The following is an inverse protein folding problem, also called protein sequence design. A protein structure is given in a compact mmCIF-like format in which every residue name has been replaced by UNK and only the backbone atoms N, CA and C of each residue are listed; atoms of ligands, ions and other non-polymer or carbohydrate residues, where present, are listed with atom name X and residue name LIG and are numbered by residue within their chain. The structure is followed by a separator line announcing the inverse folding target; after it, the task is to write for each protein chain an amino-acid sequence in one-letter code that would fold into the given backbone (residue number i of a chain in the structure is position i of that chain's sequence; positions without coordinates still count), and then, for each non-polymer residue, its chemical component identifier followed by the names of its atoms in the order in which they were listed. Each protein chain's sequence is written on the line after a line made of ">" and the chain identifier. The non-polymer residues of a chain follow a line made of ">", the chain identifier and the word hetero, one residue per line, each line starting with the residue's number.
data_IF_674259600486
#
_entry.id   IF_674259600486
#
_cell.length_a   1.000
_cell.length_b   1.000
_cell.length_c   1.000
_cell.angle_alpha   90.00
_cell.angle_beta   90.00
_cell.angle_gamma   90.00
#
_symmetry.space_group_name_H-M   'P 1'
#
loop_
_entity.id
_entity.type
_entity.pdbx_description
1 polymer ?
#
# COMPACT_ATOMS: atom_id res chain seq x y z
N UNK A 1 38.57 -15.02 14.19
CA UNK A 1 38.22 -13.34 14.17
C UNK A 1 36.88 -13.53 14.27
N UNK A 2 36.64 -12.92 14.57
CA UNK A 2 35.10 -12.35 15.25
C UNK A 2 34.36 -11.08 14.28
N UNK A 3 33.69 -10.79 13.32
CA UNK A 3 33.08 -9.31 12.61
C UNK A 3 31.93 -9.15 13.24
N UNK A 4 31.47 -7.56 13.67
CA UNK A 4 30.27 -7.31 13.74
C UNK A 4 29.95 -5.83 13.29
N UNK A 5 28.83 -5.89 12.42
CA UNK A 5 28.17 -4.37 11.88
C UNK A 5 27.15 -4.59 12.42
N UNK A 6 26.36 -3.59 13.09
CA UNK A 6 24.40 -3.58 13.42
C UNK A 6 23.97 -2.33 12.79
N UNK A 7 23.18 -2.81 11.69
CA UNK A 7 22.38 -1.53 11.00
C UNK A 7 21.57 -0.60 11.53
N UNK A 8 21.63 -1.05 12.98
CA UNK A 8 20.23 -0.40 13.61
C UNK A 8 21.27 0.37 14.88
N UNK A 9 22.56 0.20 15.03
CA UNK A 9 23.10 0.92 16.22
C UNK A 9 24.11 2.05 15.69
N UNK A 10 23.87 3.44 16.55
CA UNK A 10 24.46 4.51 15.64
C UNK A 10 25.97 4.56 15.76
N UNK A 11 26.82 3.76 16.60
CA UNK A 11 27.73 3.24 16.39
C UNK A 11 28.70 2.63 14.67
N UNK A 12 27.66 2.06 14.59
CA UNK A 12 27.85 1.07 13.82
C UNK A 12 27.20 1.72 12.24
N UNK A 13 26.49 2.57 11.79
CA UNK A 13 25.54 3.04 10.83
C UNK A 13 25.18 4.63 11.02
N UNK A 14 25.73 5.25 11.11
CA UNK A 14 25.10 6.76 11.18
C UNK A 14 24.33 7.50 10.09
N UNK A 15 23.17 8.04 9.48
CA UNK A 15 22.09 8.22 10.26
C UNK A 15 22.03 6.64 10.38
N UNK A 16 20.45 6.33 11.52
CA UNK A 16 20.02 5.24 10.85
C UNK A 16 18.87 5.38 10.40
N UNK A 17 18.31 4.12 9.60
CA UNK A 17 17.15 4.14 8.48
C UNK A 17 17.56 4.84 7.10
N UNK A 18 16.20 5.09 6.30
CA UNK A 18 16.53 5.88 5.49
C UNK A 18 16.86 7.56 5.41
N UNK A 19 17.71 7.73 4.31
CA UNK A 19 17.97 8.82 4.15
C UNK A 19 18.02 10.04 2.84
N UNK A 20 18.23 10.89 3.14
CA UNK A 20 17.57 11.90 2.06
C UNK A 20 18.94 11.94 0.71
N UNK A 21 18.58 11.93 -0.21
CA UNK A 21 19.40 12.40 -2.00
C UNK A 21 20.42 12.90 -0.95
N UNK A 22 21.56 13.12 -1.92
CA UNK A 22 22.92 13.84 -0.98
C UNK A 22 23.42 13.40 0.17
N UNK A 23 22.58 12.73 0.75
CA UNK A 23 23.15 12.54 2.36
C UNK A 23 23.79 12.00 2.43
N UNK A 24 24.85 11.70 3.59
CA UNK A 24 26.22 11.18 4.10
C UNK A 24 25.58 10.14 5.15
N UNK A 25 26.11 8.71 4.98
CA UNK A 25 26.27 7.74 5.89
C UNK A 25 27.52 7.16 6.13
N UNK A 26 27.53 7.71 7.58
CA UNK A 26 28.72 6.89 8.06
C UNK A 26 28.52 4.81 8.57
N UNK A 27 29.67 4.24 7.88
CA UNK A 27 29.45 2.70 7.99
C UNK A 27 30.71 2.55 9.08
N UNK A 28 30.61 1.73 10.18
CA UNK A 28 31.61 1.07 10.53
C UNK A 28 31.06 -0.23 10.76
N UNK A 29 32.87 -1.22 10.34
CA UNK A 29 32.96 -2.22 10.90
C UNK A 29 34.09 -2.53 12.10
N UNK A 30 33.54 -3.58 13.04
CA UNK A 30 33.98 -3.83 14.08
C UNK A 30 35.07 -5.48 14.14
N UNK A 31 36.43 -5.26 14.06
CA UNK A 31 36.84 -6.91 13.71
C UNK A 31 37.71 -7.25 15.34
N UNK A 32 37.50 -8.37 15.57
CA UNK A 32 38.30 -8.99 16.68
C UNK A 32 38.79 -10.03 16.38
N UNK A 33 39.70 -11.09 17.78
CA UNK A 33 40.46 -11.94 17.45
C UNK A 33 41.82 -12.26 16.52
N UNK A 34 41.84 -13.54 16.58
CA UNK A 34 43.67 -13.67 15.55
C UNK A 34 43.08 -13.37 14.10
N UNK A 35 44.53 -12.80 13.48
CA UNK A 35 43.87 -12.76 12.03
C UNK A 35 43.28 -10.77 11.70
N UNK A 36 43.96 -10.01 12.03
CA UNK A 36 43.79 -8.42 11.44
C UNK A 36 43.79 -8.63 10.00
N UNK A 37 42.85 -8.17 9.50
CA UNK A 37 42.72 -8.14 7.83
C UNK A 37 43.79 -7.56 7.01
N UNK A 38 44.85 -7.60 6.72
CA UNK A 38 45.02 -6.69 5.49
C UNK A 38 44.40 -5.49 4.85
N UNK A 39 43.34 -5.87 4.53
CA UNK A 39 42.78 -4.96 3.86
C UNK A 39 40.54 -4.61 4.27
N UNK A 40 40.24 -3.83 4.44
CA UNK A 40 38.46 -3.83 4.54
C UNK A 40 38.18 -2.96 3.94
N UNK A 41 37.31 -3.32 3.13
CA UNK A 41 36.23 -2.77 1.84
C UNK A 41 34.83 -2.18 2.24
N UNK A 42 34.31 -1.34 2.33
CA UNK A 42 32.95 -1.33 1.61
C UNK A 42 32.61 -1.91 0.39
N UNK A 43 31.63 -2.42 -0.14
CA UNK A 43 31.07 -2.51 -1.05
C UNK A 43 29.66 -2.05 -1.13
N UNK A 44 29.54 -1.33 -2.03
CA UNK A 44 28.27 -0.74 -2.42
C UNK A 44 27.34 -0.57 -4.01
N UNK A 45 26.07 -0.65 -3.83
CA UNK A 45 25.57 -0.34 -5.37
C UNK A 45 24.24 0.51 -5.05
N UNK A 46 24.19 1.14 -6.08
CA UNK A 46 22.92 1.85 -6.61
C UNK A 46 22.09 0.68 -6.82
N UNK A 47 20.79 0.41 -7.05
CA UNK A 47 19.47 -0.78 -7.56
C UNK A 47 20.00 -0.43 -9.24
N UNK A 48 19.99 -1.53 -9.54
CA UNK A 48 20.22 -1.66 -11.16
C UNK A 48 21.63 -1.49 -11.65
N UNK A 49 22.77 -0.69 -11.15
CA UNK A 49 23.83 -0.27 -11.15
C UNK A 49 25.13 -1.39 -10.76
N UNK A 50 26.30 -0.71 -11.04
CA UNK A 50 27.58 -1.96 -10.63
C UNK A 50 27.93 -1.64 -9.49
N UNK A 51 28.49 -2.60 -8.62
CA UNK A 51 28.89 -2.40 -8.00
C UNK A 51 30.57 -1.58 -7.57
N UNK A 52 30.52 -0.77 -6.16
CA UNK A 52 31.54 0.25 -5.79
C UNK A 52 32.44 -0.25 -4.96
N UNK A 53 33.87 -0.23 -4.62
CA UNK A 53 34.60 -0.81 -3.71
C UNK A 53 35.17 0.62 -2.70
N UNK A 54 35.22 0.56 -1.77
CA UNK A 54 35.78 1.77 -1.16
C UNK A 54 36.79 1.03 0.66
N UNK A 55 38.09 1.65 0.06
CA UNK A 55 38.28 1.17 1.35
C UNK A 55 37.75 1.67 2.80
N UNK A 56 38.21 1.07 4.12
CA UNK A 56 37.98 1.68 5.22
C UNK A 56 39.40 1.20 6.49
N UNK A 57 39.52 2.32 6.24
CA UNK A 57 40.48 2.34 7.22
C UNK A 57 40.48 2.41 8.61
N UNK A 58 41.45 1.54 9.39
CA UNK A 58 41.19 1.77 10.86
C UNK A 58 41.54 2.48 11.36
N UNK A 59 40.75 3.40 12.59
CA UNK A 59 40.28 4.74 13.19
C UNK A 59 40.87 4.38 14.40
N UNK A 60 40.23 3.46 15.31
CA UNK A 60 40.67 3.25 16.52
C UNK A 60 40.36 2.01 16.93
N UNK A 61 40.56 1.34 18.59
CA UNK A 61 40.21 0.09 19.11
C UNK A 61 39.61 0.63 20.39
N UNK A 62 38.35 -0.64 20.14
CA UNK A 62 37.03 -0.50 21.35
C UNK A 62 37.20 -1.87 21.76
N UNK A 63 38.17 -2.26 23.26
CA UNK A 63 38.05 -2.99 23.65
C UNK A 63 39.26 -3.93 23.48
N UNK A 64 38.77 -5.17 22.41
CA UNK A 64 39.44 -5.93 21.77
C UNK A 64 39.18 -5.74 19.93
N UNK A 65 38.54 -4.92 19.69
CA UNK A 65 37.83 -4.99 18.43
C UNK A 65 38.85 -3.29 17.64
N UNK A 66 39.26 -4.14 17.05
CA UNK A 66 40.00 -2.82 15.69
C UNK A 66 38.67 -1.95 14.62
N UNK A 67 38.59 -0.84 14.71
CA UNK A 67 37.25 -0.41 14.19
C UNK A 67 37.54 0.33 12.79
N UNK A 68 36.66 -0.11 11.84
CA UNK A 68 37.02 0.31 10.35
C UNK A 68 35.78 1.18 10.27
N UNK A 69 36.35 2.63 9.35
CA UNK A 69 34.86 3.16 9.00
C UNK A 69 35.02 3.96 8.03
N UNK A 70 33.79 4.25 7.46
CA UNK A 70 33.99 5.19 6.24
C UNK A 70 32.78 6.05 5.92
N UNK A 71 33.07 6.98 5.35
CA UNK A 71 31.91 8.03 4.81
C UNK A 71 31.26 7.66 3.78
N UNK A 72 30.17 7.44 3.53
CA UNK A 72 29.64 7.45 1.87
C UNK A 72 28.69 8.48 1.55
N UNK A 73 28.65 9.43 0.37
CA UNK A 73 27.64 10.03 0.18
C UNK A 73 26.65 9.27 -1.01
N UNK A 74 25.69 9.65 -0.22
CA UNK A 74 24.35 8.85 -1.45
C UNK A 74 24.08 9.22 -2.11
N UNK A 75 23.39 8.70 -3.65
CA UNK A 75 22.72 9.57 -4.94
C UNK A 75 22.42 10.72 -4.25
N UNK A 76 22.45 11.54 -5.37
CA UNK A 76 21.32 12.94 -5.58
C UNK A 76 19.92 12.31 -6.25
N UNK A 77 20.02 10.93 -6.66
CA UNK A 77 18.48 10.10 -7.31
C UNK A 77 18.51 9.74 -6.11
N UNK A 78 16.78 9.75 -5.80
CA UNK A 78 16.20 8.64 -4.70
C UNK A 78 16.64 6.90 -5.65
N UNK A 79 16.05 6.44 -5.20
CA UNK A 79 16.43 5.00 -4.84
C UNK A 79 16.70 4.13 -3.54
N UNK A 80 17.62 3.13 -4.11
CA UNK A 80 17.69 2.22 -3.11
C UNK A 80 19.45 2.23 -3.43
N UNK A 81 20.39 1.68 -2.41
CA UNK A 81 21.69 1.54 -1.92
C UNK A 81 21.56 0.22 -0.96
N UNK A 82 22.65 -0.65 -1.84
CA UNK A 82 22.63 -1.73 -1.48
C UNK A 82 24.19 -1.82 -0.66
N UNK A 83 24.38 -2.64 0.31
CA UNK A 83 26.08 -2.22 0.90
C UNK A 83 26.34 -3.65 1.49
N UNK A 84 27.79 -4.27 1.44
CA UNK A 84 28.19 -5.25 2.65
C UNK A 84 29.47 -4.95 2.60
N UNK A 85 30.15 -5.62 3.14
CA UNK A 85 31.54 -5.62 3.35
C UNK A 85 32.42 -6.58 2.88
N UNK A 86 34.16 -6.60 2.68
CA UNK A 86 34.70 -7.32 2.32
C UNK A 86 35.96 -7.59 2.84
N UNK A 87 36.91 -8.09 3.42
CA UNK A 87 38.06 -8.16 4.52
C UNK A 87 38.82 -9.28 3.49
N UNK A 88 40.20 -8.88 3.18
CA UNK A 88 41.06 -9.59 2.72
C UNK A 88 42.25 -9.91 3.81
N UNK A 89 42.18 -11.59 3.94
CA UNK A 89 42.67 -12.58 5.36
C UNK A 89 44.11 -13.07 4.69
N UNK A 90 45.20 -13.47 5.46
CA UNK A 90 45.61 -14.36 5.23
C UNK A 90 45.08 -15.55 4.40
N UNK A 91 44.13 -16.29 5.16
CA UNK A 91 43.33 -17.09 4.51
C UNK A 91 42.46 -16.91 3.37
N UNK A 92 42.67 -15.86 2.90
CA UNK A 92 41.57 -15.51 1.83
C UNK A 92 40.54 -14.28 2.06
N UNK A 93 39.64 -13.87 0.97
CA UNK A 93 38.66 -12.69 1.19
C UNK A 93 37.28 -13.75 2.45
N UNK A 94 36.83 -12.64 3.28
CA UNK A 94 35.61 -12.87 3.83
C UNK A 94 35.03 -11.72 3.41
N UNK A 95 33.46 -12.36 4.11
CA UNK A 95 32.45 -11.41 3.22
C UNK A 95 32.10 -11.17 4.94
N UNK A 96 30.93 -9.78 4.80
CA UNK A 96 30.11 -9.41 5.90
C UNK A 96 29.11 -8.68 5.41
N UNK A 97 27.70 -9.45 5.58
CA UNK A 97 26.74 -8.67 4.89
C UNK A 97 25.28 -9.15 5.84
N UNK A 98 24.35 -8.79 5.00
CA UNK A 98 22.84 -8.50 6.10
C UNK A 98 22.62 -10.57 6.25
N UNK A 99 22.15 -10.71 7.32
CA UNK A 99 21.54 -11.90 8.17
C UNK A 99 20.82 -12.39 6.99
N UNK A 100 20.73 -13.81 7.23
CA UNK A 100 19.73 -14.86 5.96
C UNK A 100 18.24 -14.73 6.24
N UNK A 101 17.78 -14.00 7.24
CA UNK A 101 16.40 -12.96 7.46
C UNK A 101 16.05 -12.00 6.72
N UNK A 102 17.13 -11.44 5.88
CA UNK A 102 17.41 -9.97 5.31
C UNK A 102 16.71 -8.55 6.24
N UNK A 103 16.33 -9.19 7.78
CA UNK A 103 16.21 -8.32 8.58
C UNK A 103 16.59 -7.25 8.83
N UNK A 104 17.82 -6.93 8.72
CA UNK A 104 18.96 -6.06 9.40
C UNK A 104 19.24 -6.48 10.83
N UNK A 105 19.95 -5.33 11.33
CA UNK A 105 20.55 -5.17 12.58
C UNK A 105 22.09 -6.29 12.17
N UNK A 106 22.22 -7.12 13.14
CA UNK A 106 23.56 -7.89 13.42
C UNK A 106 23.51 -8.64 11.92
N UNK A 107 24.50 -8.94 11.37
CA UNK A 107 25.12 -9.79 10.13
C UNK A 107 24.91 -11.14 10.25
N UNK A 108 26.25 -11.34 8.74
CA UNK A 108 26.57 -12.86 8.99
C UNK A 108 27.62 -13.02 8.62
N UNK A 109 28.49 -13.77 8.89
CA UNK A 109 30.09 -14.14 8.04
C UNK A 109 30.07 -14.99 6.82
N UNK A 110 30.40 -14.65 6.34
CA UNK A 110 30.48 -15.86 4.69
C UNK A 110 31.91 -15.89 3.84
N UNK A 111 31.78 -16.92 3.27
CA UNK A 111 33.69 -16.51 3.01
C UNK A 111 33.36 -17.04 1.18
N UNK A 112 31.75 -16.77 1.31
CA UNK A 112 32.03 -16.56 -0.52
C UNK A 112 31.36 -15.22 -0.71
N UNK A 113 30.88 -14.18 -1.60
CA UNK A 113 30.05 -12.90 -2.19
C UNK A 113 28.63 -13.49 -1.56
N UNK A 114 28.37 -12.10 -0.37
CA UNK A 114 26.69 -12.09 0.75
C UNK A 114 25.61 -12.38 -0.77
N UNK A 115 25.05 -13.48 -0.24
CA UNK A 115 24.12 -13.58 -0.20
C UNK A 115 22.84 -12.49 -0.41
N UNK A 116 23.25 -11.34 0.68
CA UNK A 116 22.30 -10.59 1.01
C UNK A 116 22.89 -9.61 1.47
N UNK A 117 22.63 -7.99 0.91
CA UNK A 117 23.04 -6.71 1.64
C UNK A 117 22.03 -6.42 2.48
N UNK A 118 22.52 -4.94 2.88
CA UNK A 118 21.96 -4.59 3.66
C UNK A 118 21.51 -3.54 2.99
N UNK A 119 19.73 -2.86 3.23
CA UNK A 119 19.66 -2.03 2.41
C UNK A 119 19.83 -0.13 2.72
N UNK A 120 19.78 0.58 2.50
CA UNK A 120 19.67 1.92 2.52
C UNK A 120 18.68 2.62 1.68
N UNK A 121 17.42 2.96 1.84
CA UNK A 121 16.40 4.32 1.08
C UNK A 121 16.64 5.10 1.07
N UNK A 122 17.40 5.82 -0.20
CA UNK A 122 17.22 7.47 -0.31
C UNK A 122 16.22 7.29 -1.10
N UNK A 123 15.57 8.69 -0.23
CA UNK A 123 14.31 9.20 -0.70
C UNK A 123 14.50 11.31 -0.46
N UNK A 124 13.78 11.61 -1.54
CA UNK A 124 13.52 12.85 -1.56
C UNK A 124 13.35 13.81 -0.70
N UNK A 125 14.26 14.92 -0.30
CA UNK A 125 14.65 15.87 0.97
C UNK A 125 12.83 16.49 1.05
N UNK A 126 12.09 16.61 0.01
CA UNK A 126 10.74 17.26 0.06
C UNK A 126 9.74 16.38 0.42
N UNK A 127 10.09 14.94 0.61
CA UNK A 127 8.76 14.29 1.13
C UNK A 127 8.21 14.31 2.18
N UNK A 128 7.19 14.55 1.95
CA UNK A 128 6.08 14.93 3.27
C UNK A 128 4.88 14.22 2.98
N UNK A 129 4.21 13.92 4.26
CA UNK A 129 3.44 12.99 4.36
C UNK A 129 2.15 13.52 5.50
N UNK A 130 0.82 13.56 5.79
CA UNK A 130 -0.15 14.45 6.14
C UNK A 130 -0.11 14.35 7.98
N UNK A 131 -0.08 15.13 8.17
CA UNK A 131 0.45 15.01 10.08
C UNK A 131 -0.80 14.70 10.84
N UNK A 132 -1.94 15.12 10.52
CA UNK A 132 -3.39 14.37 10.87
C UNK A 132 -3.41 12.73 10.51
N UNK A 133 -2.65 12.03 9.52
CA UNK A 133 -2.46 10.94 9.38
C UNK A 133 -1.81 9.77 10.08
N UNK A 134 -1.29 10.83 10.89
CA UNK A 134 0.25 10.12 11.51
C UNK A 134 -0.11 9.71 13.20
N UNK A 135 -1.48 10.14 13.80
CA UNK A 135 -1.84 9.89 14.96
C UNK A 135 -3.12 9.05 14.98
N UNK A 136 -3.94 8.96 14.03
CA UNK A 136 -5.45 8.96 14.00
C UNK A 136 -5.20 7.23 14.32
N UNK A 137 -6.63 7.24 14.44
CA UNK A 137 -7.31 5.77 14.39
C UNK A 137 -8.43 5.33 12.92
N UNK A 138 -8.11 4.63 12.30
CA UNK A 138 -8.94 4.28 11.00
C UNK A 138 -10.15 3.18 11.67
N UNK A 139 -10.99 3.27 10.98
CA UNK A 139 -11.99 2.54 10.99
C UNK A 139 -12.13 2.10 9.59
N UNK A 140 -12.25 1.33 8.77
CA UNK A 140 -12.56 0.64 7.70
C UNK A 140 -14.39 0.30 7.82
N UNK A 141 -14.91 0.70 6.88
CA UNK A 141 -16.39 0.86 6.70
C UNK A 141 -16.52 -0.12 4.92
N UNK A 142 -17.81 -1.26 5.34
CA UNK A 142 -18.26 -1.94 4.02
C UNK A 142 -19.35 -1.48 4.54
N UNK A 143 -19.44 -0.20 3.30
CA UNK A 143 -21.26 0.40 3.39
C UNK A 143 -22.51 -0.29 4.17
N UNK A 144 -22.76 -1.18 2.65
CA UNK A 144 -23.71 -2.22 2.47
C UNK A 144 -24.07 -3.13 4.22
N UNK A 145 -22.51 -3.28 4.90
CA UNK A 145 -22.63 -4.01 6.25
C UNK A 145 -22.32 -3.54 7.14
N UNK A 146 -22.69 -2.07 7.13
CA UNK A 146 -22.36 -1.31 8.60
C UNK A 146 -23.51 -0.33 9.16
N UNK A 147 -24.60 -0.09 8.14
CA UNK A 147 -25.50 0.55 9.14
C UNK A 147 -27.01 0.94 7.81
N UNK A 148 -28.26 0.62 8.33
CA UNK A 148 -29.18 1.27 7.54
C UNK A 148 -29.33 2.88 8.27
N UNK A 149 -29.69 3.69 7.54
CA UNK A 149 -29.89 5.01 8.14
C UNK A 149 -31.27 5.49 7.64
N UNK A 150 -32.08 4.75 6.93
CA UNK A 150 -33.54 5.13 6.46
C UNK A 150 -33.96 4.62 7.80
N UNK A 151 -35.05 5.41 8.43
CA UNK A 151 -36.23 5.36 9.45
C UNK A 151 -36.92 4.01 9.35
N UNK A 152 -37.83 3.27 8.35
CA UNK A 152 -38.35 2.56 8.25
C UNK A 152 -37.58 1.05 7.39
N UNK A 153 -36.08 1.10 7.73
CA UNK A 153 -34.83 0.24 7.21
C UNK A 153 -35.29 -0.55 5.91
N UNK A 154 -36.11 0.52 5.06
CA UNK A 154 -35.90 0.53 3.44
C UNK A 154 -35.02 0.48 2.66
N UNK A 155 -34.90 -0.53 1.68
CA UNK A 155 -33.13 -0.62 0.89
C UNK A 155 -33.55 0.74 -0.04
N UNK A 156 -32.55 1.87 -0.11
CA UNK A 156 -32.00 2.42 -0.95
C UNK A 156 -32.17 2.01 -2.85
N UNK A 157 -32.54 2.77 -3.40
CA UNK A 157 -32.46 2.19 -5.14
C UNK A 157 -33.06 1.83 -5.10
N UNK A 158 -33.62 1.41 -6.97
CA UNK A 158 -34.75 0.61 -7.68
C UNK A 158 -34.42 -1.16 -8.19
N UNK A 159 -33.07 -1.55 -7.70
CA UNK A 159 -32.88 -2.76 -8.23
C UNK A 159 -33.85 -3.96 -7.33
N UNK A 160 -33.89 -5.02 -8.76
CA UNK A 160 -34.76 -6.21 -8.29
C UNK A 160 -33.99 -7.08 -8.63
N UNK A 161 -32.69 -7.23 -8.83
CA UNK A 161 -31.86 -8.36 -9.01
C UNK A 161 -30.79 -8.73 -7.57
N UNK A 162 -31.21 -7.97 -6.46
CA UNK A 162 -30.57 -8.36 -5.13
C UNK A 162 -31.25 -9.24 -4.95
N UNK A 163 -30.56 -9.75 -4.04
CA UNK A 163 -30.63 -10.60 -2.72
C UNK A 163 -31.40 -9.79 -1.48
N UNK A 164 -31.85 -9.43 -1.16
CA UNK A 164 -32.19 -8.48 0.14
C UNK A 164 -32.31 -9.68 1.66
N UNK A 165 -31.00 -9.66 2.68
CA UNK A 165 -30.50 -9.83 3.53
C UNK A 165 -31.21 -8.93 4.75
N UNK A 166 -31.23 -9.79 5.99
CA UNK A 166 -31.76 -9.59 7.14
C UNK A 166 -30.32 -9.35 7.93
N UNK A 167 -30.62 -7.98 9.06
CA UNK A 167 -29.09 -8.13 9.55
C UNK A 167 -29.32 -9.14 10.81
N UNK A 168 -28.06 -9.48 11.04
CA UNK A 168 -27.73 -10.56 11.78
C UNK A 168 -27.61 -11.91 10.60
N UNK A 169 -28.50 -11.97 9.89
CA UNK A 169 -28.02 -13.18 8.99
C UNK A 169 -26.90 -13.32 8.38
N UNK A 170 -26.15 -14.89 8.02
CA UNK A 170 -25.02 -14.89 7.07
C UNK A 170 -25.01 -14.18 6.03
N UNK A 171 -23.52 -13.50 5.90
CA UNK A 171 -23.80 -12.94 4.05
C UNK A 171 -23.13 -14.10 3.00
N UNK A 172 -23.85 -13.89 2.02
CA UNK A 172 -23.21 -15.40 0.97
C UNK A 172 -22.16 -15.28 0.60
N UNK A 173 -21.29 -16.14 1.02
CA UNK A 173 -19.76 -15.92 0.29
C UNK A 173 -19.32 -17.26 -0.81
N UNK A 174 -20.14 -18.22 -1.20
CA UNK A 174 -19.94 -19.70 -2.14
C UNK A 174 -21.51 -19.61 -3.20
N UNK A 175 -20.22 -19.70 -4.40
CA UNK A 175 -21.18 -20.26 -5.82
C UNK A 175 -22.85 -20.82 -5.19
N UNK A 176 -22.19 -21.65 -4.86
CA UNK A 176 -23.90 -22.05 -4.74
C UNK A 176 -25.05 -21.31 -4.33
N UNK A 177 -24.87 -20.69 -3.14
CA UNK A 177 -25.77 -19.70 -2.85
C UNK A 177 -26.14 -19.28 -3.31
N UNK A 178 -25.85 -18.60 -4.14
CA UNK A 178 -26.34 -18.21 -5.75
C UNK A 178 -26.91 -18.95 -7.00
N UNK A 179 -27.21 -20.00 -6.83
CA UNK A 179 -27.61 -21.00 -7.53
C UNK A 179 -26.23 -21.46 -9.14
N UNK A 180 -25.18 -21.47 -8.24
CA UNK A 180 -24.08 -22.05 -8.97
C UNK A 180 -23.08 -20.90 -9.30
N UNK A 181 -23.03 -19.58 -9.61
CA UNK A 181 -22.25 -18.78 -10.10
C UNK A 181 -22.01 -17.68 -8.71
N UNK A 182 -20.85 -17.55 -8.10
CA UNK A 182 -21.02 -16.17 -7.47
C UNK A 182 -20.97 -14.86 -8.17
N UNK A 183 -21.84 -14.44 -7.59
CA UNK A 183 -22.66 -12.65 -8.37
C UNK A 183 -22.46 -11.47 -7.08
N UNK A 184 -22.07 -11.61 -5.64
CA UNK A 184 -21.86 -10.83 -4.87
C UNK A 184 -23.22 -9.82 -4.93
N UNK A 185 -24.64 -10.01 -4.70
CA UNK A 185 -25.82 -9.27 -5.29
C UNK A 185 -26.92 -9.54 -3.93
N UNK A 186 -25.73 -9.91 -3.06
CA UNK A 186 -26.75 -9.90 -1.79
C UNK A 186 -26.25 -8.79 -0.69
N UNK A 187 -27.67 -7.99 -0.48
CA UNK A 187 -27.68 -6.63 0.48
C UNK A 187 -27.98 -6.78 1.76
N UNK A 188 -27.62 -6.05 2.41
CA UNK A 188 -28.23 -5.84 3.93
C UNK A 188 -28.77 -4.46 4.17
N UNK A 189 -28.87 -3.58 2.86
CA UNK A 189 -29.47 -2.33 2.69
C UNK A 189 -28.11 -1.23 3.81
N UNK A 190 -27.49 -1.14 4.38
CA UNK A 190 -26.37 -0.31 4.73
C UNK A 190 -25.93 0.99 3.47
N UNK A 191 -26.17 1.98 4.17
CA UNK A 191 -25.73 3.57 3.34
C UNK A 191 -24.76 4.42 4.01
N UNK A 192 -24.58 5.26 3.24
CA UNK A 192 -24.13 6.80 3.83
C UNK A 192 -24.88 7.30 4.83
N UNK A 193 -26.21 7.20 4.70
CA UNK A 193 -27.15 7.70 6.09
C UNK A 193 -26.79 7.35 7.12
N UNK A 194 -26.57 5.93 7.42
CA UNK A 194 -26.22 5.11 8.14
C UNK A 194 -24.84 5.15 8.90
N UNK A 195 -24.20 5.17 7.70
CA UNK A 195 -22.81 6.13 8.27
C UNK A 195 -23.16 7.75 8.80
N UNK A 196 -23.46 8.42 8.59
CA UNK A 196 -23.72 9.53 8.98
C UNK A 196 -24.22 9.58 10.31
N UNK A 197 -25.62 8.28 10.50
CA UNK A 197 -26.22 8.52 11.85
C UNK A 197 -25.17 7.85 13.07
N UNK A 198 -24.11 7.23 12.50
CA UNK A 198 -23.01 6.42 13.16
C UNK A 198 -22.13 7.13 14.06
N UNK A 199 -21.89 8.50 13.19
CA UNK A 199 -20.61 9.35 13.51
C UNK A 199 -20.27 9.56 15.06
N UNK A 200 -21.20 9.97 15.54
CA UNK A 200 -21.11 10.26 17.35
C UNK A 200 -20.28 8.74 17.46
N UNK A 201 -21.05 7.68 17.46
CA UNK A 201 -20.99 6.25 18.14
C UNK A 201 -19.09 6.40 17.46
N UNK A 202 -18.38 6.48 16.34
CA UNK A 202 -17.04 6.19 15.91
C UNK A 202 -16.32 7.15 16.21
N UNK A 203 -16.96 8.83 17.03
CA UNK A 203 -16.22 9.76 17.39
C UNK A 203 -15.54 8.92 19.06
N UNK A 204 -17.18 9.02 19.48
CA UNK A 204 -16.70 8.32 21.08
C UNK A 204 -15.91 7.11 21.40
N UNK A 205 -15.48 5.82 20.31
CA UNK A 205 -14.67 4.66 19.93
C UNK A 205 -12.97 5.56 20.06
N UNK A 206 -13.13 7.04 19.41
CA UNK A 206 -12.00 7.50 19.16
C UNK A 206 -11.22 7.45 17.74
N UNK A 207 -12.18 7.38 17.07
CA UNK A 207 -11.83 7.07 15.47
C UNK A 207 -11.97 8.67 15.08
N UNK A 208 -10.79 8.84 14.20
CA UNK A 208 -10.53 9.81 13.59
C UNK A 208 -10.30 9.97 11.83
N UNK A 209 -10.07 8.67 11.62
CA UNK A 209 -10.42 8.44 10.48
C UNK A 209 -11.20 6.64 9.81
N UNK A 210 -12.21 7.44 8.53
CA UNK A 210 -13.29 6.81 8.12
C UNK A 210 -12.42 6.30 6.61
N UNK A 211 -12.45 5.02 6.79
CA UNK A 211 -11.82 4.19 5.12
C UNK A 211 -13.10 3.68 4.83
N UNK A 212 -13.94 4.71 3.70
CA UNK A 212 -14.85 3.61 2.93
C UNK A 212 -14.57 2.93 1.82
N UNK A 213 -14.74 1.29 2.31
CA UNK A 213 -14.74 0.66 0.58
C UNK A 213 -15.32 1.22 -0.17
N UNK A 214 -15.19 0.89 -1.77
CA UNK A 214 -15.60 1.35 -3.18
C UNK A 214 -17.37 2.30 -2.63
N UNK A 215 -17.73 3.21 -2.86
CA UNK A 215 -18.96 3.33 -2.87
C UNK A 215 -19.53 4.23 -4.02
N UNK A 216 -19.01 3.88 -5.10
CA UNK A 216 -19.24 4.35 -6.48
C UNK A 216 -20.54 2.88 -7.25
N UNK A 217 -21.18 3.69 -8.54
CA UNK A 217 -22.31 2.90 -8.73
C UNK A 217 -21.58 1.52 -9.19
N UNK A 218 -21.48 0.50 -8.66
CA UNK A 218 -21.00 -0.67 -9.52
C UNK A 218 -22.54 -2.32 -9.35
N UNK A 219 -22.20 -3.28 -9.81
CA UNK A 219 -23.12 -4.63 -9.96
C UNK A 219 -23.09 -5.49 -8.42
N UNK A 220 -22.35 -5.37 -8.04
CA UNK A 220 -21.31 -6.23 -6.96
C UNK A 220 -22.24 -5.40 -5.45
N UNK A 221 -22.20 -5.75 -4.50
CA UNK A 221 -22.27 -5.78 -2.91
C UNK A 221 -21.32 -4.56 -2.32
N UNK A 222 -19.88 -5.62 -3.36
CA UNK A 222 -18.14 -4.93 -2.54
C UNK A 222 -17.85 -3.97 -3.58
N UNK A 223 -18.46 -3.73 -4.65
CA UNK A 223 -18.35 -2.25 -5.79
C UNK A 223 -17.06 -2.08 -6.21
N UNK A 224 -15.93 -3.20 -6.14
CA UNK A 224 -15.08 -3.42 -6.73
C UNK A 224 -14.96 -3.74 -8.30
N UNK A 225 -15.93 -3.81 -8.35
CA UNK A 225 -16.49 -3.69 -10.46
C UNK A 225 -16.95 -2.38 -11.13
N UNK A 226 -15.87 -1.08 -10.53
CA UNK A 226 -16.34 0.03 -10.74
C UNK A 226 -17.47 0.15 -11.93
N UNK A 227 -18.39 0.79 -11.89
CA UNK A 227 -19.78 0.87 -13.34
C UNK A 227 -19.41 2.26 -13.48
N UNK A 228 -19.86 3.54 -12.36
CA UNK A 228 -19.39 4.91 -12.87
C UNK A 228 -18.83 5.17 -11.86
N UNK A 229 -17.13 6.03 -11.96
CA UNK A 229 -16.79 6.82 -11.12
C UNK A 229 -17.36 8.16 -10.86
N UNK A 230 -18.12 9.23 -11.63
CA UNK A 230 -19.10 10.15 -11.47
C UNK A 230 -20.13 10.15 -10.42
N UNK A 231 -20.58 8.57 -10.13
CA UNK A 231 -21.82 8.90 -9.05
C UNK A 231 -21.55 7.77 -7.97
N UNK A 232 -22.27 8.20 -7.15
CA UNK A 232 -22.61 7.16 -5.49
C UNK A 232 -23.61 6.19 -5.86
N UNK A 233 -23.19 5.07 -5.86
CA UNK A 233 -24.67 4.22 -5.62
C UNK A 233 -25.89 4.28 -5.36
N UNK A 234 -26.80 4.13 -5.86
CA UNK A 234 -27.80 4.83 -5.67
C UNK A 234 -28.31 4.07 -4.67
N UNK A 235 -27.88 2.41 -4.13
CA UNK A 235 -28.29 1.88 -2.39
C UNK A 235 -27.61 2.59 -1.48
N UNK A 236 -26.46 3.29 -2.19
CA UNK A 236 -25.80 4.07 -1.03
C UNK A 236 -26.29 5.27 -0.67
N UNK A 237 -26.96 5.97 -2.00
CA UNK A 237 -27.34 7.51 -1.72
C UNK A 237 -26.77 8.61 -2.75
N UNK A 238 -26.38 9.44 -2.75
CA UNK A 238 -26.12 10.30 -3.60
C UNK A 238 -24.80 11.06 -3.32
N UNK A 239 -24.60 12.15 -4.10
CA UNK A 239 -23.09 13.10 -4.21
C UNK A 239 -23.52 14.32 -3.02
N UNK A 240 -24.75 14.28 -2.84
CA UNK A 240 -25.11 15.61 -2.09
C UNK A 240 -24.95 14.51 -0.28
N UNK A 241 -25.54 13.37 -0.31
CA UNK A 241 -25.50 12.35 0.87
C UNK A 241 -24.09 12.50 0.92
N UNK A 242 -22.77 12.20 -0.07
CA UNK A 242 -21.13 12.16 0.63
C UNK A 242 -21.03 13.31 0.48
N UNK A 243 -21.29 14.41 0.74
CA UNK A 243 -21.20 16.08 0.99
C UNK A 243 -21.68 16.07 2.41
N UNK A 244 -22.97 15.94 2.58
CA UNK A 244 -22.76 15.91 4.14
C UNK A 244 -22.44 15.21 5.15
N UNK A 245 -21.86 13.81 4.46
CA UNK A 245 -20.90 12.82 5.05
C UNK A 245 -19.77 13.61 5.68
N UNK A 246 -19.10 13.72 4.71
CA UNK A 246 -17.98 14.38 4.66
C UNK A 246 -18.16 16.31 5.75
N UNK A 247 -19.36 16.58 5.54
CA UNK A 247 -18.92 18.05 6.65
C UNK A 247 -19.31 17.33 7.88
N UNK A 248 -20.38 16.64 8.57
CA UNK A 248 -20.92 16.26 9.77
C UNK A 248 -19.18 15.40 10.32
N UNK A 249 -18.52 14.52 9.17
CA UNK A 249 -17.25 14.30 9.82
C UNK A 249 -16.41 15.01 9.84
N UNK A 250 -15.97 15.99 9.43
CA UNK A 250 -15.05 16.80 9.73
C UNK A 250 -15.50 17.62 10.72
N UNK A 251 -16.87 18.30 11.37
CA UNK A 251 -17.36 18.92 12.40
C UNK A 251 -16.31 17.98 13.74
N UNK A 252 -16.94 16.61 13.71
CA UNK A 252 -15.97 15.77 14.73
C UNK A 252 -14.66 15.41 15.03
N UNK A 253 -14.00 15.95 13.86
CA UNK A 253 -12.63 16.09 13.71
C UNK A 253 -12.26 14.42 13.15
N UNK A 254 -12.80 13.81 12.31
CA UNK A 254 -13.19 12.76 11.28
C UNK A 254 -12.92 13.12 10.32
N UNK A 255 -12.26 12.27 9.18
CA UNK A 255 -11.57 12.14 8.09
C UNK A 255 -12.04 11.16 7.06
N UNK A 256 -13.06 11.57 5.61
CA UNK A 256 -13.02 10.29 4.83
C UNK A 256 -12.22 9.55 4.36
N UNK A 257 -12.00 8.77 3.53
CA UNK A 257 -10.80 8.20 2.31
C UNK A 257 -11.98 6.88 1.73
N UNK A 258 -11.64 7.33 0.34
CA UNK A 258 -12.20 6.47 -0.22
C UNK A 258 -11.35 5.54 -0.99
N UNK A 259 -11.84 4.23 -1.11
CA UNK A 259 -11.10 3.42 -2.41
C UNK A 259 -11.63 3.60 -4.05
N UNK A 260 -9.91 3.89 -4.02
CA UNK A 260 -9.57 4.17 -6.07
C UNK A 260 -9.32 2.72 -6.20
N UNK A 261 -10.39 2.02 -7.17
CA UNK A 261 -10.12 1.11 -7.87
C UNK A 261 -9.72 1.50 -9.63
N UNK A 262 -8.70 1.70 -9.87
CA UNK A 262 -8.36 2.22 -11.32
C UNK A 262 -7.69 1.41 -12.04
N UNK A 263 -7.57 0.11 -11.41
CA UNK A 263 -6.89 -1.20 -12.37
C UNK A 263 -7.65 -1.80 -13.22
N UNK A 264 -9.24 -1.52 -13.00
CA UNK A 264 -10.03 -2.15 -13.82
C UNK A 264 -11.50 -1.56 -13.43
N UNK A 265 -13.01 -1.91 -14.01
CA UNK A 265 -13.43 -1.85 -14.38
C UNK A 265 -14.56 -2.95 -14.07
N UNK A 266 -15.80 -2.95 -13.66
CA UNK A 266 -17.28 -3.74 -14.18
C UNK A 266 -17.10 -3.83 -16.26
N UNK A 267 -17.32 -5.26 -16.35
CA UNK A 267 -18.22 -5.31 -17.58
C UNK A 267 -19.00 -4.53 -18.03
N UNK A 268 -19.68 -4.41 -16.44
CA UNK A 268 -20.97 -3.90 -16.98
C UNK A 268 -21.35 -2.12 -17.03
N UNK A 269 -19.91 -1.82 -16.64
CA UNK A 269 -19.74 -0.54 -16.64
C UNK A 269 -20.08 0.84 -17.85
N UNK A 270 -20.21 1.88 -17.56
CA UNK A 270 -20.47 3.15 -18.78
C UNK A 270 -19.21 3.12 -19.51
N UNK A 271 -18.09 2.47 -19.48
CA UNK A 271 -17.30 2.39 -20.20
C UNK A 271 -17.06 1.07 -21.16
N UNK A 272 -17.06 0.28 -20.61
CA UNK A 272 -16.77 -1.29 -21.05
C UNK A 272 -18.35 -1.44 -22.12
N UNK A 273 -19.60 -1.61 -21.12
CA UNK A 273 -21.08 -1.49 -21.46
C UNK A 273 -21.19 -2.66 -21.93
N UNK A 274 -20.88 -3.94 -21.89
CA UNK A 274 -21.06 -5.42 -22.10
C UNK A 274 -22.86 -5.34 -22.34
N UNK A 275 -23.17 -5.29 -21.45
CA UNK A 275 -24.77 -5.54 -21.35
C UNK A 275 -25.92 -4.42 -21.96
N UNK A 276 -25.62 -3.20 -22.37
CA UNK A 276 -26.27 -2.20 -22.90
C UNK A 276 -27.03 -1.68 -21.74
N UNK A 277 -26.23 -1.57 -20.40
CA UNK A 277 -27.12 -1.09 -19.05
C UNK A 277 -26.96 0.71 -18.88
N UNK A 278 -25.92 0.97 -19.74
CA UNK A 278 -25.56 2.52 -19.70
C UNK A 278 -26.07 3.28 -21.59
N UNK A 279 -26.44 4.15 -21.41
CA UNK A 279 -27.08 5.00 -22.74
C UNK A 279 -25.56 5.07 -23.51
N UNK A 280 -25.04 4.99 -22.67
CA UNK A 280 -23.23 5.76 -23.51
C UNK A 280 -22.72 4.16 -23.94
N UNK A 281 -22.45 4.97 -25.63
CA UNK A 281 -21.74 3.58 -26.05
C UNK A 281 -20.46 3.15 -25.42
N UNK A 282 -20.40 1.99 -24.64
CA UNK A 282 -19.61 1.33 -23.97
C UNK A 282 -18.29 1.15 -25.83
N UNK A 283 -16.58 0.90 -25.16
CA UNK A 283 -15.67 -0.38 -25.69
C UNK A 283 -16.39 -1.25 -26.28
N UNK A 284 -16.66 -2.28 -25.67
CA UNK A 284 -17.44 -3.65 -25.76
C UNK A 284 -18.60 -3.00 -26.83
N UNK A 285 -18.94 -2.48 -27.07
CA UNK A 285 -20.44 -2.25 -28.06
C UNK A 285 -20.10 -1.63 -29.57
N UNK A 286 -18.94 -0.71 -29.70
CA UNK A 286 -18.27 0.15 -31.06
C UNK A 286 -16.69 -0.21 -30.12
N UNK A 287 -16.02 0.48 -31.36
CA UNK A 287 -14.80 0.87 -31.91
C UNK A 287 -14.80 2.02 -31.99
N UNK A 288 -15.90 3.04 -32.37
CA UNK A 288 -16.13 4.20 -32.43
C UNK A 288 -16.40 4.53 -31.07
N UNK A 289 -16.49 4.06 -29.57
CA UNK A 289 -16.37 4.47 -28.60
C UNK A 289 -15.58 5.44 -28.16
N UNK A 290 -15.47 6.28 -27.35
CA UNK A 290 -14.88 7.25 -26.45
C UNK A 290 -14.07 6.49 -25.77
N UNK A 291 -14.64 5.14 -25.15
CA UNK A 291 -13.59 4.50 -24.18
C UNK A 291 -12.99 3.43 -24.78
N UNK A 292 -13.19 2.82 -26.24
CA UNK A 292 -12.54 1.98 -26.66
C UNK A 292 -11.05 1.73 -26.53
N UNK A 293 -10.32 2.95 -26.71
CA UNK A 293 -8.41 3.11 -25.88
C UNK A 293 -8.41 2.81 -24.91
N UNK A 294 -9.66 3.02 -23.70
CA UNK A 294 -9.36 2.43 -22.54
C UNK A 294 -8.65 1.38 -21.42
N UNK A 295 -9.53 0.50 -23.02
CA UNK A 295 -9.05 -1.29 -22.23
C UNK A 295 -8.26 -2.19 -23.89
N UNK A 296 -7.49 -2.73 -23.82
CA UNK A 296 -6.97 -3.62 -25.16
C UNK A 296 -7.46 -4.81 -25.01
N UNK A 297 -7.52 -4.78 -25.96
CA UNK A 297 -8.49 -6.30 -26.90
C UNK A 297 -7.56 -6.96 -27.71
N UNK A 298 -7.53 -8.35 -27.24
CA UNK A 298 -6.78 -9.18 -28.23
C UNK A 298 -7.43 -9.55 -29.85
N UNK A 299 -8.86 -9.80 -29.48
CA UNK A 299 -9.57 -9.83 -30.59
C UNK A 299 -11.25 -9.52 -30.04
N UNK A 300 -11.45 -8.21 -30.46
CA UNK A 300 -12.65 -7.46 -30.38
C UNK A 300 -14.04 -8.26 -30.95
N UNK A 301 -15.18 -8.27 -30.07
CA UNK A 301 -15.35 -7.41 -28.92
C UNK A 301 -14.92 -8.58 -27.80
N UNK A 302 -14.79 -9.77 -27.62
CA UNK A 302 -15.25 -10.90 -26.68
C UNK A 302 -13.28 -11.38 -25.97
N UNK A 303 -12.24 -11.00 -26.97
CA UNK A 303 -11.07 -11.33 -25.97
C UNK A 303 -10.04 -10.27 -25.53
N UNK A 304 -10.00 -9.62 -24.59
CA UNK A 304 -9.72 -8.53 -23.82
C UNK A 304 -9.10 -8.81 -22.74
N UNK A 305 -8.06 -7.81 -22.17
CA UNK A 305 -7.09 -8.32 -21.04
C UNK A 305 -8.45 -7.93 -20.08
N UNK A 306 -8.10 -8.81 -18.88
CA UNK A 306 -9.01 -8.56 -17.45
C UNK A 306 -8.09 -8.89 -16.78
N UNK A 307 -8.16 -8.30 -15.04
CA UNK A 307 -7.79 -8.58 -13.89
C UNK A 307 -7.72 -9.98 -13.73
N UNK A 308 -6.63 -10.41 -13.68
CA UNK A 308 -6.46 -12.01 -13.24
C UNK A 308 -7.18 -12.85 -13.89
N UNK A 309 -7.64 -12.37 -15.45
CA UNK A 309 -8.44 -13.34 -16.29
C UNK A 309 -9.59 -13.48 -15.93
N UNK A 310 -10.47 -12.51 -15.33
CA UNK A 310 -11.50 -12.19 -14.94
C UNK A 310 -12.42 -11.46 -15.75
N UNK A 311 -13.04 -11.93 -16.69
CA UNK A 311 -13.89 -11.62 -17.78
C UNK A 311 -14.88 -10.12 -17.47
N UNK A 312 -15.08 -10.69 -16.49
CA UNK A 312 -16.20 -9.41 -15.77
C UNK A 312 -15.45 -8.34 -14.97
N UNK A 313 -14.13 -8.01 -15.08
CA UNK A 313 -13.38 -7.14 -14.50
C UNK A 313 -12.41 -6.43 -15.83
N UNK A 314 -13.02 -5.71 -16.98
CA UNK A 314 -11.94 -5.75 -17.90
C UNK A 314 -11.03 -4.66 -17.24
N UNK A 315 -9.38 -4.99 -17.72
CA UNK A 315 -8.37 -4.51 -17.30
C UNK A 315 -8.68 -2.80 -17.96
N UNK A 316 -8.19 -1.95 -17.20
CA UNK A 316 -7.78 -0.06 -17.86
C UNK A 316 -6.48 -0.62 -18.47
N UNK A 317 -6.42 0.25 -19.91
CA UNK A 317 -5.03 0.68 -20.06
C UNK A 317 -4.62 1.84 -19.87
N UNK A 318 -3.70 2.16 -18.45
CA UNK A 318 -3.33 2.62 -18.19
C UNK A 318 -2.06 3.83 -19.28
N UNK A 319 -1.86 3.20 -20.21
CA UNK A 319 -1.20 4.19 -21.33
C UNK A 319 -2.32 5.42 -21.86
N UNK A 320 -3.33 5.18 -21.80
CA UNK A 320 -4.69 5.62 -22.53
C UNK A 320 -4.60 6.98 -22.18
N UNK A 321 -4.29 8.15 -23.04
CA UNK A 321 -4.30 9.37 -22.57
C UNK A 321 -5.65 10.41 -21.99
N UNK A 322 -6.71 9.61 -22.58
CA UNK A 322 -7.92 9.87 -22.53
C UNK A 322 -8.10 9.39 -20.96
N UNK A 323 -8.38 7.75 -21.12
CA UNK A 323 -8.35 7.55 -19.66
C UNK A 323 -7.94 7.87 -18.53
N UNK A 324 -6.57 8.49 -18.94
CA UNK A 324 -5.70 8.98 -17.42
C UNK A 324 -6.45 10.70 -17.89
N UNK A 325 -6.48 11.83 -18.66
CA UNK A 325 -7.11 12.74 -18.57
C UNK A 325 -8.61 12.55 -17.75
N UNK A 326 -9.17 11.70 -17.83
CA UNK A 326 -10.33 11.64 -16.96
C UNK A 326 -10.72 10.96 -15.61
N UNK A 327 -9.82 10.18 -15.71
CA UNK A 327 -9.53 9.65 -13.96
C UNK A 327 -8.04 10.64 -13.56
N UNK A 328 -7.47 11.48 -13.52
CA UNK A 328 -6.66 11.77 -13.09
C UNK A 328 -6.31 13.68 -13.05
N UNK A 329 -6.03 14.16 -14.14
CA UNK A 329 -5.45 15.46 -14.78
C UNK A 329 -6.36 16.18 -14.93
N UNK A 330 -7.16 16.03 -15.92
CA UNK A 330 -8.51 17.18 -16.36
C UNK A 330 -9.06 17.82 -15.30
N UNK A 331 -9.82 18.98 -15.68
CA UNK A 331 -10.37 19.81 -14.24
C UNK A 331 -11.01 19.53 -13.39
N UNK A 332 -12.06 18.08 -13.74
CA UNK A 332 -13.08 17.87 -12.95
C UNK A 332 -12.61 16.07 -12.86
N UNK A 333 -11.36 16.01 -13.42
CA UNK A 333 -10.87 14.68 -13.40
C UNK A 333 -11.45 13.70 -11.50
N UNK A 334 -11.97 12.08 -11.91
CA UNK A 334 -12.52 11.49 -10.93
C UNK A 334 -11.76 11.88 -9.18
N UNK A 335 -10.07 11.74 -9.23
CA UNK A 335 -9.36 12.18 -8.10
C UNK A 335 -9.41 13.32 -7.40
N UNK A 336 -9.83 14.46 -8.22
CA UNK A 336 -9.85 16.02 -8.07
C UNK A 336 -11.29 16.09 -7.37
N UNK A 337 -12.10 15.49 -8.25
CA UNK A 337 -13.69 16.04 -8.01
C UNK A 337 -13.87 15.39 -6.76
N UNK A 338 -13.46 13.83 -6.43
CA UNK A 338 -14.37 13.44 -4.50
C UNK A 338 -13.65 14.19 -3.67
N UNK A 339 -11.94 14.32 -4.12
CA UNK A 339 -11.20 15.57 -3.12
C UNK A 339 -12.02 17.15 -2.84
N UNK A 340 -12.23 17.68 -3.89
CA UNK A 340 -13.12 18.87 -3.74
C UNK A 340 -14.53 18.42 -2.96
N UNK A 341 -15.07 17.42 -3.21
CA UNK A 341 -16.14 17.01 -2.36
C UNK A 341 -16.50 16.92 -1.05
N UNK A 342 -15.33 16.76 -0.39
CA UNK A 342 -14.67 16.90 0.98
C UNK A 342 -13.78 15.10 1.35
N UNK A 343 -13.60 14.56 0.05
CA UNK A 343 -13.03 13.30 0.63
C UNK A 343 -11.35 13.58 0.71
N UNK A 344 -11.04 12.96 1.84
CA UNK A 344 -8.92 13.50 2.75
C UNK A 344 -8.38 12.61 2.40
N UNK A 345 -8.72 11.88 1.34
CA UNK A 345 -7.63 11.15 0.58
C UNK A 345 -8.13 9.60 -0.24
N UNK A 346 -7.25 8.79 -0.79
CA UNK A 346 -7.39 7.35 -1.94
C UNK A 346 -6.91 6.56 -1.15
N UNK A 347 -7.13 5.11 -1.03
CA UNK A 347 -6.40 4.27 -0.95
C UNK A 347 -6.96 3.63 -2.13
N UNK A 348 -5.57 3.43 -2.84
CA UNK A 348 -5.48 2.58 -4.03
C UNK A 348 -5.95 1.43 -4.29
N UNK A 349 -6.54 0.71 -4.90
CA UNK A 349 -6.72 -0.77 -4.91
C UNK A 349 -5.59 -1.67 -5.57
N UNK A 350 -5.29 -2.68 -5.44
CA UNK A 350 -4.61 -3.21 -6.39
C UNK A 350 -3.12 -2.72 -6.85
N UNK A 351 -2.10 -1.89 -5.93
CA UNK A 351 -1.16 -0.79 -6.74
C UNK A 351 -0.59 -1.36 -7.04
N UNK A 352 -0.10 -2.33 -6.96
CA UNK A 352 0.92 -2.92 -7.45
C UNK A 352 0.61 -3.66 -9.10
N UNK A 353 -0.22 -3.04 -9.76
CA UNK A 353 -1.01 -3.63 -10.73
C UNK A 353 -0.55 -2.36 -11.39
N UNK A 354 -0.95 -1.00 -11.12
CA UNK A 354 -0.96 -0.04 -11.59
C UNK A 354 0.95 0.43 -11.76
N UNK A 355 1.12 0.89 -13.20
CA UNK A 355 2.56 1.38 -13.17
C UNK A 355 3.04 3.02 -12.29
N UNK A 356 3.94 2.82 -12.22
CA UNK A 356 4.83 3.99 -11.36
C UNK A 356 4.61 5.56 -12.04
N UNK A 357 4.61 5.33 -13.55
CA UNK A 357 4.09 6.43 -13.91
C UNK A 357 1.98 7.12 -13.63
N UNK A 358 1.57 5.97 -13.53
CA UNK A 358 0.14 6.44 -13.19
C UNK A 358 0.24 6.61 -11.72
N UNK A 359 0.59 6.40 -10.78
CA UNK A 359 0.46 6.79 -9.71
C UNK A 359 1.15 7.74 -8.81
N UNK A 360 2.22 8.17 -9.92
CA UNK A 360 3.26 9.56 -9.73
C UNK A 360 1.78 10.77 -10.44
N UNK A 361 1.31 10.58 -11.66
CA UNK A 361 0.47 11.45 -12.02
C UNK A 361 -0.83 11.76 -10.77
N UNK A 362 -0.99 10.65 -10.71
CA UNK A 362 -2.14 10.50 -9.65
C UNK A 362 -2.06 11.73 -8.68
N UNK A 363 -0.81 11.19 -7.97
CA UNK A 363 -0.11 12.02 -7.05
C UNK A 363 -0.11 12.92 -6.77
N UNK A 364 0.30 14.24 -8.35
CA UNK A 364 0.61 14.96 -8.61
C UNK A 364 -0.88 15.86 -8.58
N UNK A 365 -1.89 15.00 -9.18
CA UNK A 365 -2.95 15.36 -9.01
C UNK A 365 -3.91 16.02 -7.83
N UNK A 366 -3.86 14.55 -6.58
CA UNK A 366 -4.57 14.72 -5.86
C UNK A 366 -3.47 15.72 -5.08
N UNK A 367 -2.18 16.09 -4.89
CA UNK A 367 -1.54 16.91 -3.73
C UNK A 367 -1.87 18.42 -4.94
N UNK A 368 -2.51 18.67 -6.00
CA UNK A 368 -2.76 19.90 -6.56
C UNK A 368 -4.55 20.18 -5.90
N UNK A 369 -4.80 18.98 -6.03
CA UNK A 369 -6.67 19.18 -5.32
C UNK A 369 -6.48 19.81 -3.95
N UNK A 370 -5.28 18.85 -2.67
CA UNK A 370 -5.30 19.30 -1.63
C UNK A 370 -4.05 18.45 -1.49
N UNK A 371 -2.84 19.20 -0.45
CA UNK A 371 -2.11 18.97 0.09
C UNK A 371 -1.58 17.75 1.08
N UNK A 372 -2.93 18.32 1.78
CA UNK A 372 -3.33 17.32 3.01
C UNK A 372 -3.81 16.06 2.77
N UNK A 373 -4.11 15.86 1.02
CA UNK A 373 -5.07 14.48 0.88
C UNK A 373 -3.88 13.40 1.41
N UNK A 374 -4.09 12.68 1.97
CA UNK A 374 -3.28 11.61 1.82
C UNK A 374 -3.58 10.11 0.42
N UNK A 375 -2.34 9.40 0.38
CA UNK A 375 -2.64 8.61 -0.82
C UNK A 375 -2.00 6.93 -0.24
N UNK A 376 -3.02 5.86 -0.01
CA UNK A 376 -2.60 4.78 0.96
C UNK A 376 -2.55 3.69 0.02
N UNK A 377 -1.34 3.25 -0.59
CA UNK A 377 -1.23 1.86 -1.79
C UNK A 377 -1.94 0.76 -0.53
N UNK A 378 -2.74 -0.14 -1.69
CA UNK A 378 -2.40 -1.36 -1.00
C UNK A 378 -1.39 -2.70 -1.18
N UNK A 379 -0.01 -2.76 -0.91
CA UNK A 379 0.73 -3.35 -0.84
C UNK A 379 0.85 -4.15 0.42
N UNK A 380 1.45 -6.13 -0.22
CA UNK A 380 0.86 -7.27 0.38
C UNK A 380 2.48 -7.40 1.10
N UNK A 381 3.75 -6.64 0.40
CA UNK A 381 4.93 -7.30 1.41
C UNK A 381 5.81 -5.76 1.54
N UNK A 382 7.06 -5.80 1.67
CA UNK A 382 8.20 -4.80 1.92
C UNK A 382 8.21 -3.57 0.76
N UNK A 383 6.72 -2.07 1.22
CA UNK A 383 7.26 -1.86 -0.05
C UNK A 383 8.29 -0.38 0.22
N UNK A 384 9.11 -0.81 0.21
CA UNK A 384 10.47 0.04 0.43
C UNK A 384 11.38 -0.75 -0.67
N UNK A 385 11.63 -2.12 -1.37
CA UNK A 385 12.01 -2.76 -2.11
C UNK A 385 11.04 -3.46 -2.59
N UNK A 386 9.67 -3.26 -2.90
CA UNK A 386 8.77 -4.04 -3.74
C UNK A 386 9.34 -3.89 -5.15
N UNK A 387 9.03 -5.04 -6.15
CA UNK A 387 9.12 -5.39 -7.52
C UNK A 387 8.03 -5.69 -7.27
N UNK A 388 7.29 -5.59 -8.91
CA UNK A 388 6.09 -6.14 -9.12
C UNK A 388 5.93 -5.62 -10.94
N UNK A 389 5.77 -6.81 -11.57
CA UNK A 389 5.61 -6.63 -13.08
C UNK A 389 6.79 -6.47 -13.82
N UNK A 390 8.14 -6.91 -13.02
CA UNK A 390 9.50 -6.52 -13.98
C UNK A 390 9.81 -5.28 -13.41
N UNK A 391 9.22 -4.20 -12.90
CA UNK A 391 9.78 -2.77 -12.47
C UNK A 391 9.84 -2.98 -10.94
N UNK A 392 11.18 -2.04 -10.33
CA UNK A 392 11.30 -1.83 -8.83
C UNK A 392 10.07 -0.65 -8.64
N UNK A 393 8.99 -0.85 -7.54
CA UNK A 393 8.51 0.35 -7.26
C UNK A 393 9.15 1.34 -6.36
N UNK A 394 8.95 2.53 -6.25
CA UNK A 394 9.09 3.77 -5.86
C UNK A 394 8.22 4.40 -5.47
N UNK A 395 7.41 3.32 -3.95
CA UNK A 395 6.53 4.10 -3.29
C UNK A 395 6.66 5.14 -2.65
N UNK A 396 7.96 4.71 -1.38
CA UNK A 396 8.59 5.90 -0.54
C UNK A 396 9.64 6.63 -0.50
N UNK A 397 9.69 6.86 -2.12
CA UNK A 397 11.11 7.65 -2.82
C UNK A 397 10.28 9.30 -2.98
N UNK A 398 9.20 9.81 -2.36
CA UNK A 398 8.70 10.86 -2.24
C UNK A 398 7.97 11.28 -3.33
N UNK A 399 7.26 10.55 -4.49
CA UNK A 399 6.44 10.99 -5.70
C UNK A 399 5.30 10.07 -5.88
N UNK A 400 5.10 8.71 -4.94
CA UNK A 400 3.98 7.80 -5.50
C UNK A 400 2.65 7.96 -4.44
N UNK A 401 3.59 6.95 -3.23
CA UNK A 401 2.78 7.00 -2.33
C UNK A 401 3.07 8.00 -0.68
N UNK A 402 1.91 7.97 0.33
CA UNK A 402 2.27 8.47 1.55
C UNK A 402 1.79 7.33 2.74
N UNK A 403 1.50 6.22 2.31
CA UNK A 403 1.17 5.37 3.26
C UNK A 403 0.86 4.00 2.46
N UNK A 404 1.08 2.84 3.30
CA UNK A 404 0.49 1.87 2.41
C UNK A 404 0.11 0.77 3.88
N UNK A 405 -0.65 -0.20 3.13
CA UNK A 405 -1.65 -1.12 4.43
C UNK A 405 -0.34 -2.12 4.88
N UNK A 406 -0.12 -1.59 6.12
CA UNK A 406 0.69 -2.56 6.55
C UNK A 406 0.77 -3.76 6.99
N UNK A 407 0.56 -4.81 5.98
CA UNK A 407 0.55 -6.36 6.10
C UNK A 407 2.16 -6.83 6.73
N UNK A 408 2.78 -6.61 6.43
CA UNK A 408 4.25 -7.05 6.82
C UNK A 408 3.76 -7.23 8.12
N UNK A 409 3.72 -5.68 8.99
CA UNK A 409 3.46 -5.67 10.54
C UNK A 409 2.40 -6.54 11.05
N UNK A 410 1.26 -7.03 10.32
CA UNK A 410 0.40 -7.37 10.67
C UNK A 410 0.75 -9.12 10.67
N UNK A 411 0.96 -9.52 9.81
CA UNK A 411 1.98 -10.69 9.83
C UNK A 411 2.67 -11.01 10.94
N UNK A 412 3.93 -10.44 11.14
CA UNK A 412 4.74 -9.91 12.19
C UNK A 412 3.99 -10.21 13.60
N UNK A 413 2.66 -9.59 13.79
CA UNK A 413 1.68 -9.37 15.00
C UNK A 413 1.31 -10.69 15.11
N UNK A 414 0.96 -11.02 14.39
CA UNK A 414 -0.17 -12.82 14.38
C UNK A 414 0.59 -13.58 14.48
N UNK A 415 1.64 -13.74 13.90
CA UNK A 415 2.78 -15.06 13.78
C UNK A 415 3.15 -14.57 15.64
N UNK A 416 3.32 -14.09 16.04
CA UNK A 416 4.52 -13.91 17.64
C UNK A 416 3.07 -13.85 18.75
N UNK A 417 1.88 -13.30 18.74
CA UNK A 417 0.91 -13.61 19.30
C UNK A 417 0.69 -15.53 19.12
N UNK A 418 0.68 -15.66 17.87
CA UNK A 418 0.27 -17.27 17.32
C UNK A 418 1.29 -18.17 17.82
N UNK A 419 2.57 -17.48 18.64
CA UNK A 419 3.99 -18.58 19.15
C UNK A 419 4.47 -18.95 18.17
N UNK A 420 4.46 -18.51 17.09
CA UNK A 420 5.26 -19.16 15.62
C UNK A 420 6.29 -18.50 15.16
N UNK A 421 6.94 -16.82 15.93
CA UNK A 421 8.07 -16.44 16.54
C UNK A 421 7.88 -15.93 17.71
N UNK A 422 9.58 -15.86 18.15
CA UNK A 422 10.13 -15.29 19.42
C UNK A 422 9.54 -13.91 19.21
N UNK A 423 10.04 -13.31 20.59
CA UNK A 423 10.41 -11.76 20.56
C UNK A 423 11.73 -11.11 20.12
N UNK A 424 12.06 -11.69 19.62
CA UNK A 424 13.36 -11.30 18.82
C UNK A 424 13.32 -11.38 17.58
N UNK A 425 12.43 -12.25 17.12
CA UNK A 425 12.12 -12.04 15.50
C UNK A 425 11.04 -10.67 15.15
N UNK A 426 9.82 -10.73 16.19
CA UNK A 426 9.14 -9.95 16.49
C UNK A 426 9.51 -8.44 16.02
N UNK A 427 10.71 -8.38 17.22
CA UNK A 427 11.33 -7.14 16.89
C UNK A 427 12.50 -6.56 15.91
N UNK A 428 12.77 -7.83 15.26
CA UNK A 428 13.57 -7.82 14.42
C UNK A 428 12.45 -7.37 12.65
N UNK A 429 11.41 -7.83 12.78
CA UNK A 429 10.57 -7.50 11.79
C UNK A 429 10.38 -6.46 11.70
N UNK A 430 9.48 -5.48 12.84
CA UNK A 430 9.28 -4.40 12.89
C UNK A 430 10.66 -3.59 13.17
N UNK A 431 11.75 -3.85 13.57
CA UNK A 431 12.78 -2.54 13.20
C UNK A 431 12.86 -2.88 11.86
N UNK A 432 12.85 -3.40 11.01
CA UNK A 432 13.77 -3.64 9.53
C UNK A 432 12.35 -2.80 8.75
N UNK A 433 10.88 -3.02 9.45
CA UNK A 433 10.44 -1.86 8.27
C UNK A 433 10.60 -0.14 8.84
N UNK A 434 10.93 0.02 10.05
CA UNK A 434 11.65 0.92 10.82
C UNK A 434 13.19 1.12 9.71
N UNK A 435 13.35 0.61 9.97
CA UNK A 435 14.65 0.98 9.04
C UNK A 435 14.68 1.20 7.80
N UNK A 436 13.87 0.44 6.47
CA UNK A 436 13.51 0.29 5.14
C UNK A 436 13.12 1.70 4.93
N UNK A 437 12.04 2.07 5.92
CA UNK A 437 10.95 3.24 5.27
C UNK A 437 11.74 4.79 5.68
N UNK A 438 11.74 5.70 4.69
CA UNK A 438 11.73 6.77 5.09
C UNK A 438 10.76 7.05 6.43
N UNK A 439 11.34 8.07 7.45
CA UNK A 439 10.65 8.57 8.39
C UNK A 439 9.05 9.20 7.61
N UNK A 440 9.13 10.01 7.30
CA UNK A 440 7.26 10.51 6.74
C UNK A 440 6.64 9.12 6.67
N UNK A 441 7.12 8.58 5.34
CA UNK A 441 6.20 7.24 5.39
C UNK A 441 5.98 5.99 6.63
N UNK A 442 7.01 5.63 7.24
CA UNK A 442 6.83 5.03 8.38
C UNK A 442 5.74 5.62 9.62
N UNK A 443 5.89 6.25 9.64
CA UNK A 443 5.10 7.51 10.66
C UNK A 443 3.55 7.77 10.10
N UNK A 444 3.10 7.17 8.95
CA UNK A 444 1.98 7.01 7.97
C UNK A 444 1.58 5.99 7.66
N UNK A 445 1.97 4.92 8.01
CA UNK A 445 1.77 3.61 8.02
C UNK A 445 0.19 3.46 8.43
N UNK A 446 -0.78 2.71 7.58
CA UNK A 446 -1.94 1.71 7.87
C UNK A 446 -1.75 0.49 8.56
N UNK A 447 -1.88 0.58 9.41
CA UNK A 447 -1.34 -0.32 10.50
C UNK A 447 -2.74 -1.54 11.03
N UNK A 448 -2.49 -2.45 10.10
CA UNK A 448 -4.51 -3.11 10.08
C UNK A 448 -3.76 -4.43 10.61
N UNK A 449 -4.97 -4.84 11.75
CA UNK A 449 -5.35 -6.30 12.17
C UNK A 449 -5.92 -7.11 11.28
N UNK A 450 -6.92 -6.43 10.60
CA UNK A 450 -7.48 -7.23 9.98
C UNK A 450 -8.27 -5.92 8.80
N UNK A 451 -9.05 -6.66 7.59
CA UNK A 451 -9.32 -6.07 6.62
C UNK A 451 -10.36 -7.31 6.27
N UNK A 452 -11.15 -6.22 4.88
CA UNK A 452 -11.92 -7.05 4.13
C UNK A 452 -11.84 -8.92 3.48
N UNK A 453 -10.04 -8.32 3.07
CA UNK A 453 -9.29 -9.39 2.03
C UNK A 453 -8.77 -10.28 3.02
N UNK A 454 -9.24 -10.25 4.35
CA UNK A 454 -8.29 -11.19 5.33
C UNK A 454 -9.39 -12.10 6.75
N UNK A 455 -9.00 -13.53 6.61
CA UNK A 455 -10.12 -14.04 7.75
C UNK A 455 -9.90 -12.85 8.81
N UNK A 456 -11.27 -13.12 9.27
CA UNK A 456 -11.28 -12.19 10.85
C UNK A 456 -10.13 -12.42 11.84
N UNK A 457 -9.51 -12.03 12.40
CA UNK A 457 -8.80 -12.13 13.68
C UNK A 457 -9.35 -13.26 14.87
N UNK A 458 -10.59 -13.25 15.03
CA UNK A 458 -10.87 -13.97 16.02
C UNK A 458 -10.74 -15.56 15.09
N UNK A 459 -11.37 -15.17 13.94
CA UNK A 459 -11.63 -16.59 13.31
C UNK A 459 -9.66 -17.18 13.11
N UNK A 460 -9.21 -16.54 13.19
CA UNK A 460 -7.82 -16.92 12.56
C UNK A 460 -6.84 -17.30 14.59
N UNK A 461 -7.54 -16.73 15.14
CA UNK A 461 -6.81 -17.19 16.82
C UNK A 461 -7.50 -18.00 17.33
N UNK A 462 -8.38 -18.88 16.79
CA UNK A 462 -9.68 -20.06 17.08
C UNK A 462 -10.41 -18.95 18.47
N UNK A 463 -11.32 -20.16 18.71
CA UNK A 463 -11.96 -19.63 19.36
C UNK A 463 -11.41 -19.56 21.27
N UNK A 464 -10.88 -18.68 21.02
CA UNK A 464 -10.25 -18.56 22.90
C UNK A 464 -11.08 -17.45 23.71
N UNK A 465 -11.22 -18.63 24.76
CA UNK A 465 -12.31 -18.59 25.16
C UNK A 465 -12.42 -17.04 25.59
N UNK A 466 -13.79 -15.89 25.79
CA UNK A 466 -13.93 -14.54 26.27
C UNK A 466 -13.33 -14.63 27.74
N UNK A 467 -11.85 -14.15 27.66
CA UNK A 467 -11.53 -13.97 29.14
C UNK A 467 -11.92 -12.56 29.37
#
# INVERSE_FOLDING_TARGET
>A
MDIEHNSRKKFYRFPFGAVTCGGEVRLRLAVSGAGIPSAVRLVYMEDGKGEVRKDMPYIFDVGDHCIYSVNVKMPEKAGLVWYYFELETERGMVYYGNNSKQLGGIGEMCFNSPSNSYQITVYNEDYKTPDWFKTGIAYQIFVDRFCNGNENGEFLGNRTDIIKRNWGEQPFYKAEQFGGEYKANDFFGGNLKGVIKKLPYLKDLGISVIYLNPIFKAYSNHKYDTGDYETIDPMFGDEETFKELCSKAKEMGIRIILDGVFNHTGSNSRYFNKYGEYDSVGAYQSKESPYYTWFRFMDWPDVYESWWGMTTLPQIEEHSEECRKYLLSDKDAIVKRWIKNGASGWRLDVVDELPGFFVKELRENVKKADKDAVIIGEVWEDASNKSAYGERREYFLGKELDSVMNYPMRRALIDAVSGRIDVEEFDARLMSIKENYPAPAYYSLLNIITSHDVERIMTRMGDAPSR
#
